data_IF_888538965033
#
_entry.id   IF_888538965033
#
_cell.length_a   1.000
_cell.length_b   1.000
_cell.length_c   1.000
_cell.angle_alpha   90.00
_cell.angle_beta   90.00
_cell.angle_gamma   90.00
#
_symmetry.space_group_name_H-M   'P 1'
#
loop_
_entity.id
_entity.type
_entity.pdbx_description
1 polymer ?
#
# COMPACT_ATOMS: atom_id res chain seq x y z
N UNK A 1 4.47 20.39 10.36
CA UNK A 1 4.68 20.64 11.27
C UNK A 1 4.67 19.23 12.25
N UNK A 2 3.36 18.45 11.86
CA UNK A 2 3.75 17.34 13.69
C UNK A 2 5.60 16.44 13.47
N UNK A 3 6.06 15.92 12.08
CA UNK A 3 6.83 14.79 12.49
C UNK A 3 7.96 15.62 12.91
N UNK A 4 8.20 17.40 12.98
CA UNK A 4 9.29 17.92 13.78
C UNK A 4 8.96 17.76 15.75
N UNK A 5 7.98 17.63 16.02
CA UNK A 5 7.27 17.52 17.24
C UNK A 5 7.23 16.01 18.37
N UNK A 6 7.40 14.99 17.17
CA UNK A 6 6.95 13.56 17.61
C UNK A 6 8.15 13.08 17.53
N UNK A 7 9.07 11.99 18.71
CA UNK A 7 10.19 11.45 18.70
C UNK A 7 10.44 10.41 17.46
N UNK A 8 11.58 10.30 16.74
CA UNK A 8 11.38 9.48 16.10
C UNK A 8 11.09 7.95 15.60
N UNK A 9 11.23 7.47 16.85
CA UNK A 9 10.54 6.15 17.08
C UNK A 9 9.64 6.05 17.35
N UNK A 10 8.60 6.89 17.53
CA UNK A 10 7.43 6.75 17.75
C UNK A 10 6.50 7.95 15.95
N UNK A 11 7.50 7.90 15.34
CA UNK A 11 6.79 8.27 14.05
C UNK A 11 7.03 6.99 13.47
N UNK A 12 5.11 7.45 12.67
CA UNK A 12 4.76 6.21 11.83
C UNK A 12 4.65 6.29 10.37
N UNK A 13 5.80 5.58 9.92
CA UNK A 13 6.34 5.10 8.50
C UNK A 13 5.73 3.90 7.80
N UNK A 14 5.28 4.64 6.83
CA UNK A 14 4.57 3.62 5.85
C UNK A 14 5.82 3.58 4.58
N UNK A 15 6.46 2.23 4.73
CA UNK A 15 7.13 2.15 3.08
C UNK A 15 6.48 1.42 2.11
N UNK A 16 6.24 2.06 0.84
CA UNK A 16 5.69 1.83 -0.02
C UNK A 16 6.72 1.27 -1.59
N UNK A 17 6.73 -0.14 -1.41
CA UNK A 17 7.64 -1.12 -2.44
C UNK A 17 6.95 -0.60 -3.80
N UNK A 18 6.90 -0.41 -4.75
CA UNK A 18 6.22 0.06 -6.10
C UNK A 18 7.01 -1.83 -6.28
N UNK A 19 5.64 -2.36 -7.62
CA UNK A 19 6.42 -3.20 -8.04
C UNK A 19 5.73 -3.37 -9.67
N UNK A 20 6.36 -4.45 -10.73
CA UNK A 20 6.03 -4.36 -12.33
C UNK A 20 4.44 -4.71 -12.05
N UNK A 21 3.90 -4.10 -12.98
CA UNK A 21 2.56 -4.39 -13.45
C UNK A 21 2.38 -5.85 -14.11
N UNK A 22 1.41 -6.39 -13.58
CA UNK A 22 1.26 -7.64 -14.18
C UNK A 22 2.24 -9.19 -13.12
N UNK A 23 3.26 -8.38 -12.28
CA UNK A 23 4.32 -9.27 -11.26
C UNK A 23 4.28 -8.85 -10.16
N UNK A 24 3.45 -9.08 -9.21
CA UNK A 24 3.29 -8.38 -7.83
C UNK A 24 4.25 -8.89 -6.55
N UNK A 25 5.22 -9.98 -7.46
CA UNK A 25 6.38 -10.42 -6.99
C UNK A 25 7.26 -10.21 -6.95
N UNK A 26 7.55 -9.10 -8.32
CA UNK A 26 8.52 -8.89 -8.80
C UNK A 26 8.61 -7.46 -8.61
N UNK A 27 9.76 -7.11 -7.68
CA UNK A 27 9.54 -5.65 -7.24
C UNK A 27 10.16 -4.85 -8.34
N UNK A 28 10.05 -3.99 -8.59
CA UNK A 28 10.40 -2.69 -9.72
C UNK A 28 11.68 -2.30 -8.89
N UNK A 29 12.87 -3.35 -9.24
CA UNK A 29 14.12 -2.44 -9.39
C UNK A 29 14.31 -1.53 -10.36
N UNK A 30 14.30 -0.48 -9.72
CA UNK A 30 15.57 0.55 -10.78
C UNK A 30 17.02 -0.03 -10.59
N UNK A 31 17.19 0.06 -12.18
CA UNK A 31 18.89 -0.15 -12.30
C UNK A 31 19.31 0.54 -11.42
N UNK A 32 20.08 -0.23 -10.76
CA UNK A 32 21.15 -0.27 -9.07
C UNK A 32 20.23 0.44 -8.34
N UNK A 33 19.54 -0.41 -8.04
CA UNK A 33 18.64 0.25 -6.52
C UNK A 33 17.96 -1.31 -6.01
N UNK A 34 18.18 -1.84 -5.04
CA UNK A 34 18.07 -2.95 -4.00
C UNK A 34 16.66 -2.43 -3.28
N UNK A 35 15.40 -2.59 -3.85
CA UNK A 35 14.55 -1.85 -3.52
C UNK A 35 14.21 -2.43 -1.44
N UNK A 36 14.43 -4.14 -1.47
CA UNK A 36 14.83 -4.73 0.02
C UNK A 36 16.02 -3.72 0.91
N UNK A 37 16.99 -3.84 0.02
CA UNK A 37 18.00 -3.39 1.10
C UNK A 37 18.02 -1.89 1.77
N UNK A 38 17.48 -1.10 0.22
CA UNK A 38 16.65 0.41 1.04
C UNK A 38 16.11 0.63 1.88
N UNK A 39 14.53 -0.43 1.64
CA UNK A 39 13.75 -0.55 2.84
C UNK A 39 14.21 -1.08 4.30
N UNK A 40 15.19 -1.72 4.55
CA UNK A 40 15.89 -1.81 5.66
C UNK A 40 16.87 -1.27 5.75
N UNK A 41 17.30 -0.66 5.13
CA UNK A 41 18.50 0.43 5.48
C UNK A 41 17.45 1.89 6.58
N UNK A 42 16.25 2.31 5.48
CA UNK A 42 15.12 2.96 6.24
C UNK A 42 15.14 3.05 7.43
N UNK A 43 14.42 1.77 7.75
CA UNK A 43 13.98 1.11 8.77
C UNK A 43 15.11 0.82 9.86
N UNK A 44 16.34 0.49 9.46
CA UNK A 44 17.34 0.91 10.77
C UNK A 44 17.43 2.02 11.04
N UNK A 45 17.41 3.22 10.42
CA UNK A 45 17.78 4.96 10.70
C UNK A 45 16.57 5.36 11.15
N UNK A 46 15.46 4.76 10.95
CA UNK A 46 14.08 5.16 12.06
C UNK A 46 13.77 4.32 13.44
N UNK A 47 14.93 3.41 13.73
CA UNK A 47 15.04 2.66 14.98
C UNK A 47 13.88 1.63 14.78
N UNK A 48 13.45 1.08 13.99
CA UNK A 48 12.52 0.38 14.01
C UNK A 48 13.42 -1.39 13.78
N UNK A 49 14.21 -1.86 14.08
CA UNK A 49 14.91 -2.80 14.16
C UNK A 49 14.82 -3.57 15.29
N UNK A 50 14.00 -4.25 15.41
CA UNK A 50 13.45 -4.94 16.38
C UNK A 50 13.63 -6.32 15.96
N UNK A 51 13.94 -7.41 16.25
CA UNK A 51 14.57 -8.78 15.33
C UNK A 51 13.45 -9.75 15.07
N UNK A 52 12.16 -8.56 14.82
CA UNK A 52 10.90 -8.79 13.78
C UNK A 52 11.14 -9.63 12.09
N UNK A 53 12.68 -9.14 11.56
CA UNK A 53 12.81 -8.94 10.65
C UNK A 53 13.17 -10.68 10.51
N UNK A 54 13.08 -11.57 11.56
CA UNK A 54 13.63 -13.11 11.49
C UNK A 54 13.50 -13.92 10.05
N UNK A 55 12.56 -13.62 8.95
CA UNK A 55 12.41 -14.34 7.83
C UNK A 55 13.13 -12.72 6.80
N UNK A 56 13.35 -13.45 5.76
CA UNK A 56 13.69 -12.53 4.45
C UNK A 56 11.78 -11.15 4.42
N UNK A 57 12.38 -10.02 3.98
CA UNK A 57 11.37 -9.04 4.05
C UNK A 57 10.82 -9.60 2.96
N UNK A 58 11.24 -10.09 1.67
CA UNK A 58 10.45 -11.26 0.30
C UNK A 58 9.07 -11.43 0.67
N UNK A 59 9.55 -12.45 1.98
CA UNK A 59 9.08 -13.56 2.06
C UNK A 59 7.85 -13.41 3.40
N UNK A 60 8.28 -12.18 4.37
CA UNK A 60 7.52 -11.64 4.67
C UNK A 60 6.42 -11.11 4.29
N UNK A 61 6.55 -10.33 3.50
CA UNK A 61 5.11 -9.34 2.44
C UNK A 61 4.46 -10.38 1.48
N UNK A 62 5.29 -11.73 0.94
CA UNK A 62 4.52 -13.09 0.97
C UNK A 62 3.35 -13.33 1.57
N UNK A 63 3.80 -13.50 2.50
CA UNK A 63 3.07 -14.56 3.47
C UNK A 63 2.34 -13.82 4.31
N UNK A 64 2.38 -12.72 4.48
CA UNK A 64 2.00 -12.14 6.01
C UNK A 64 0.56 -10.97 4.71
N UNK A 65 -0.33 -10.51 5.39
CA UNK A 65 -1.62 -10.05 5.02
C UNK A 65 -2.09 -9.30 5.91
N UNK A 66 -1.93 -7.47 5.82
CA UNK A 66 -2.82 -6.73 6.59
C UNK A 66 -4.36 -6.90 6.49
N UNK A 67 -5.29 -7.36 6.82
CA UNK A 67 -6.42 -7.32 6.62
C UNK A 67 -8.03 -5.95 7.47
N UNK A 68 -7.97 -5.50 6.58
CA UNK A 68 -8.89 -4.58 6.66
C UNK A 68 -10.12 -4.75 6.29
N UNK A 69 -11.70 -4.10 6.99
CA UNK A 69 -12.66 -4.56 6.65
C UNK A 69 -13.37 -3.44 5.79
N UNK A 70 -14.12 -3.93 4.98
CA UNK A 70 -14.94 -3.44 3.56
C UNK A 70 -16.06 -2.11 4.08
N UNK A 71 -16.40 -2.31 5.54
CA UNK A 71 -17.22 -1.56 5.74
C UNK A 71 -16.65 -0.42 6.64
N UNK A 72 -15.24 -0.90 6.78
CA UNK A 72 -14.24 0.25 7.61
C UNK A 72 -13.73 1.14 6.15
N UNK A 73 -13.75 0.54 4.81
CA UNK A 73 -13.52 0.99 3.57
C UNK A 73 -14.73 2.21 3.34
N UNK A 74 -15.56 1.41 3.40
CA UNK A 74 -17.19 2.13 3.19
C UNK A 74 -17.32 3.67 3.75
N UNK A 75 -16.68 3.90 5.02
CA UNK A 75 -16.84 4.51 6.26
C UNK A 75 -15.53 5.65 5.70
N UNK A 76 -14.72 5.24 5.40
CA UNK A 76 -13.38 6.16 4.73
C UNK A 76 -13.81 6.55 3.65
N UNK A 77 -14.26 5.73 2.31
CA UNK A 77 -14.67 6.32 1.46
C UNK A 77 -15.95 7.38 1.33
N UNK A 78 -16.56 7.65 2.39
CA UNK A 78 -18.01 8.59 2.31
C UNK A 78 -17.32 10.05 3.07
N UNK A 79 -16.29 10.01 3.63
CA UNK A 79 -15.12 11.40 3.23
C UNK A 79 -14.59 12.16 1.96
N UNK A 80 -14.47 11.07 1.36
CA UNK A 80 -14.04 11.69 0.13
C UNK A 80 -14.94 12.65 -0.96
N UNK A 81 -14.49 13.77 -1.62
CA UNK A 81 -15.74 13.98 -2.61
C UNK A 81 -16.57 13.28 -3.04
N UNK A 82 -17.83 13.50 -3.10
CA UNK A 82 -19.28 12.55 -3.84
C UNK A 82 -18.52 12.22 -5.14
N UNK A 83 -18.06 13.02 -6.06
CA UNK A 83 -17.55 12.98 -7.61
C UNK A 83 -16.65 11.89 -7.73
N UNK A 84 -15.53 11.70 -7.02
CA UNK A 84 -14.99 10.36 -6.69
C UNK A 84 -15.56 9.08 -6.43
N UNK A 85 -16.43 9.17 -5.75
CA UNK A 85 -17.01 8.17 -4.72
C UNK A 85 -17.82 7.52 -6.21
N UNK A 86 -18.59 8.45 -7.06
CA UNK A 86 -19.17 8.29 -8.15
C UNK A 86 -18.27 7.79 -9.62
N UNK A 87 -17.34 8.10 -9.71
CA UNK A 87 -16.35 8.30 -10.58
C UNK A 87 -15.69 6.81 -9.98
N UNK A 88 -15.31 6.20 -9.03
CA UNK A 88 -15.46 5.07 -8.87
C UNK A 88 -16.30 3.99 -8.74
N UNK A 89 -17.02 4.33 -8.61
CA UNK A 89 -18.92 3.00 -9.16
C UNK A 89 -18.96 2.84 -10.51
N UNK A 90 -18.81 4.10 -10.43
CA UNK A 90 -19.22 3.98 -12.13
C UNK A 90 -18.32 3.18 -12.81
N UNK A 91 -16.64 3.21 -12.93
CA UNK A 91 -15.62 2.76 -13.43
C UNK A 91 -15.36 1.10 -12.94
N UNK A 92 -15.38 1.05 -11.56
CA UNK A 92 -15.75 -0.15 -11.39
C UNK A 92 -16.65 -1.45 -10.43
N UNK A 93 -17.82 -0.32 -10.39
CA UNK A 93 -18.53 -1.34 -9.83
C UNK A 93 -18.82 -1.72 -8.22
N UNK A 94 -19.02 -3.15 -7.65
CA UNK A 94 -19.28 -2.95 -6.83
C UNK A 94 -17.74 -3.37 -5.81
N UNK A 95 -17.89 -2.97 -4.92
CA UNK A 95 -16.40 -3.18 -4.13
C UNK A 95 -15.66 -4.66 -4.04
N UNK A 96 -17.04 -5.65 -3.48
CA UNK A 96 -16.59 -7.13 -3.48
C UNK A 96 -16.36 -7.67 -4.56
N UNK A 97 -16.09 -7.26 -5.51
CA UNK A 97 -15.32 -7.47 -7.24
C UNK A 97 -14.18 -7.16 -7.23
N UNK A 98 -13.26 -6.37 -6.54
CA UNK A 98 -12.03 -5.92 -6.40
C UNK A 98 -11.01 -7.16 -6.27
N UNK A 99 -10.38 -7.48 -6.82
CA UNK A 99 -9.16 -8.94 -6.13
C UNK A 99 -8.50 -8.68 -5.52
N UNK A 100 -8.63 -7.72 -4.23
CA UNK A 100 -8.20 -8.17 -3.16
C UNK A 100 -8.77 -7.92 -1.95
N UNK A 101 -10.23 -8.36 -2.55
CA UNK A 101 -11.52 -8.69 -1.36
C UNK A 101 -11.63 -10.06 -1.40
N UNK A 102 -11.42 -10.44 0.24
CA UNK A 102 -12.22 -12.10 0.13
C UNK A 102 -12.57 -12.11 1.82
N UNK A 103 -13.86 -12.49 1.96
CA UNK A 103 -13.77 -12.72 3.03
C UNK A 103 -14.95 -11.27 3.34
N UNK A 104 -15.52 -10.26 2.86
CA UNK A 104 -15.44 -9.36 3.38
C UNK A 104 -14.62 -7.89 3.60
N UNK A 105 -13.48 -8.28 3.33
CA UNK A 105 -12.37 -7.69 3.72
C UNK A 105 -11.02 -7.61 2.52
N UNK A 106 -10.51 -6.37 2.92
CA UNK A 106 -9.22 -6.10 1.79
C UNK A 106 -7.95 -6.58 2.41
N UNK A 107 -7.35 -7.54 1.88
CA UNK A 107 -6.34 -8.05 1.99
C UNK A 107 -4.68 -7.52 1.43
N UNK A 108 -4.15 -6.87 2.45
CA UNK A 108 -2.62 -5.94 1.24
C UNK A 108 -1.55 -6.92 1.71
N UNK A 109 -0.60 -7.20 1.06
CA UNK A 109 0.96 -7.16 1.12
C UNK A 109 1.26 -6.13 2.00
N UNK A 110 1.48 -6.38 3.09
CA UNK A 110 2.21 -5.96 4.26
C UNK A 110 2.61 -6.13 5.23
N UNK A 111 3.77 -5.94 5.81
CA UNK A 111 4.10 -6.38 7.25
C UNK A 111 4.61 -4.95 8.07
N UNK A 112 4.01 -5.06 9.34
CA UNK A 112 4.53 -4.35 10.61
C UNK A 112 6.07 -4.55 10.77
N UNK A 113 6.41 -3.70 11.41
CA UNK A 113 7.91 -3.40 11.75
C UNK A 113 8.10 -2.16 12.80
N UNK A 114 8.04 -2.62 13.85
CA UNK A 114 7.70 -1.90 14.88
C UNK A 114 5.94 -0.95 14.68
N UNK A 115 6.85 1.15 14.88
CA UNK A 115 5.82 1.74 14.44
C UNK A 115 5.36 2.04 12.82
N UNK A 116 6.52 1.27 12.38
CA UNK A 116 6.68 1.61 10.69
C UNK A 116 5.58 0.12 9.89
N UNK A 117 5.66 0.53 8.43
CA UNK A 117 4.67 -0.85 7.93
C UNK A 117 5.93 -0.70 6.50
N UNK A 118 5.95 -2.14 6.47
CA UNK A 118 6.31 -1.92 4.95
C UNK A 118 5.22 -2.81 3.82
N UNK A 119 4.79 -2.15 3.10
CA UNK A 119 3.59 -2.30 1.88
C UNK A 119 4.26 -2.87 0.22
N UNK A 120 3.80 -4.27 -0.05
CA UNK A 120 3.64 -3.80 -1.92
C UNK A 120 2.41 -2.92 -2.11
N UNK A 121 2.41 -1.67 -3.28
CA UNK A 121 1.95 -1.00 -3.92
C UNK A 121 1.04 -2.03 -4.34
N UNK A 122 -0.51 -1.99 -3.98
CA UNK A 122 -1.49 -2.22 -5.44
C UNK A 122 -1.58 -2.40 -6.45
N UNK A 123 -1.53 -2.80 -7.61
CA UNK A 123 -2.07 -2.72 -8.53
C UNK A 123 -3.22 -1.12 -8.69
N UNK A 124 -2.87 -0.69 -9.51
CA UNK A 124 -3.81 0.46 -9.77
C UNK A 124 -5.06 0.62 -10.53
N UNK A 125 -4.80 -0.84 -11.31
CA UNK A 125 -5.98 -1.32 -12.49
C UNK A 125 -6.32 -2.88 -12.38
N UNK A 126 -7.49 -3.28 -13.29
CA UNK A 126 -7.88 -4.54 -13.25
C UNK A 126 -6.33 -5.55 -13.75
N UNK A 127 -5.64 -6.43 -13.18
CA UNK A 127 -5.15 -7.43 -14.15
C UNK A 127 -5.86 -7.56 -15.46
N UNK A 128 -6.72 -7.61 -15.49
CA UNK A 128 -7.84 -7.88 -16.49
C UNK A 128 -7.50 -7.20 -18.03
N UNK A 129 -7.28 -5.65 -17.87
CA UNK A 129 -7.29 -4.89 -18.48
C UNK A 129 -5.98 -4.02 -18.91
N UNK A 130 -4.75 -4.62 -18.24
CA UNK A 130 -3.61 -4.17 -18.21
C UNK A 130 -2.69 -3.19 -20.02
N UNK A 131 -3.28 -4.27 -20.86
CA UNK A 131 -2.25 -3.28 -21.96
C UNK A 131 -2.38 -2.40 -22.19
N UNK A 132 -3.10 -1.61 -22.10
CA UNK A 132 -3.38 -0.05 -22.45
C UNK A 132 -3.16 0.93 -21.29
N UNK A 133 -3.30 0.46 -19.88
CA UNK A 133 -3.52 1.26 -18.98
C UNK A 133 -2.49 1.90 -18.33
N UNK A 134 -1.41 1.54 -18.09
CA UNK A 134 -0.38 1.73 -17.33
C UNK A 134 0.06 3.00 -17.05
N UNK A 135 -0.21 3.64 -18.64
CA UNK A 135 0.29 5.15 -18.41
C UNK A 135 -0.86 6.09 -18.45
N UNK A 136 -1.54 5.68 -18.27
CA UNK A 136 -3.18 6.54 -18.79
C UNK A 136 -3.62 7.18 -17.22
N UNK A 137 -3.04 8.07 -16.86
CA UNK A 137 -3.16 8.65 -15.37
C UNK A 137 -4.40 9.08 -15.11
N UNK A 138 -5.21 9.59 -16.14
CA UNK A 138 -6.55 10.05 -16.43
C UNK A 138 -7.81 8.67 -16.10
N UNK A 139 -7.01 7.53 -15.73
CA UNK A 139 -7.79 6.73 -15.52
C UNK A 139 -8.39 6.52 -14.36
N UNK A 140 -9.87 6.21 -13.54
CA UNK A 140 -9.77 6.28 -12.10
C UNK A 140 -9.09 5.23 -11.54
N UNK A 141 -8.43 5.10 -10.04
CA UNK A 141 -8.17 3.81 -9.76
C UNK A 141 -8.86 2.62 -9.02
N UNK A 142 -8.79 1.47 -9.00
CA UNK A 142 -9.89 0.38 -8.34
C UNK A 142 -9.70 0.66 -7.53
N UNK A 143 -11.04 0.21 -6.73
CA UNK A 143 -11.24 -0.08 -5.33
C UNK A 143 -10.28 -0.27 -4.45
N UNK A 144 -9.52 -1.24 -4.56
CA UNK A 144 -8.51 -2.06 -4.03
C UNK A 144 -7.13 -0.80 -3.67
N UNK A 145 -6.88 0.01 -4.41
CA UNK A 145 -5.62 0.36 -5.08
C UNK A 145 -6.34 1.62 -3.49
N UNK A 146 -7.56 2.59 -3.74
CA UNK A 146 -8.18 3.40 -2.82
C UNK A 146 -8.19 3.04 -1.72
N UNK A 147 -8.60 1.93 -1.44
CA UNK A 147 -8.63 1.56 0.29
C UNK A 147 -7.56 0.83 0.44
N UNK A 148 -6.40 0.91 0.18
CA UNK A 148 -5.10 0.87 0.40
C UNK A 148 -4.42 2.40 1.00
N UNK A 149 -4.51 3.51 0.33
CA UNK A 149 -4.12 4.95 0.77
C UNK A 149 -5.49 5.01 2.09
N UNK A 150 -6.41 4.81 1.62
CA UNK A 150 -7.46 4.86 2.84
C UNK A 150 -7.02 4.50 4.04
N UNK A 151 -6.60 3.38 4.04
CA UNK A 151 -6.22 3.21 5.35
C UNK A 151 -4.70 3.15 5.81
N UNK A 152 -3.98 3.34 5.26
CA UNK A 152 -2.61 3.84 5.41
C UNK A 152 -2.94 5.56 6.67
N UNK A 153 -4.38 6.03 5.84
CA UNK A 153 -4.84 7.21 5.85
C UNK A 153 -5.56 7.27 7.31
N UNK A 154 -6.25 6.49 7.67
CA UNK A 154 -7.29 6.38 8.54
C UNK A 154 -7.16 5.63 9.64
N UNK A 155 -6.21 4.21 9.20
CA UNK A 155 -6.20 2.80 9.98
C UNK A 155 -4.95 2.86 10.47
N UNK A 156 -3.54 3.09 9.99
CA UNK A 156 -2.66 2.96 10.33
C UNK A 156 -2.06 4.54 10.67
N UNK A 157 -2.65 5.25 10.02
CA UNK A 157 -2.64 6.98 10.70
C UNK A 157 -0.92 7.07 10.32
N UNK A 158 -0.59 7.12 9.11
CA UNK A 158 0.70 6.94 8.65
C UNK A 158 1.43 8.58 8.76
N UNK A 159 2.35 9.15 9.40
CA UNK A 159 2.81 10.41 9.63
C UNK A 159 3.83 10.49 8.51
N UNK A 160 4.11 9.67 7.30
CA UNK A 160 4.99 9.66 6.33
C UNK A 160 4.67 8.43 5.70
N UNK A 161 4.95 8.79 4.56
CA UNK A 161 4.35 7.38 3.42
C UNK A 161 6.12 7.72 2.38
N UNK A 162 6.73 6.60 2.11
CA UNK A 162 7.79 6.99 1.30
C UNK A 162 7.60 5.50 0.68
N UNK A 163 7.75 6.16 -0.96
CA UNK A 163 7.98 5.67 -1.87
C UNK A 163 9.47 5.25 -2.42
N UNK A 164 9.56 3.50 -2.17
CA UNK A 164 10.23 2.89 -3.19
C UNK A 164 10.20 1.79 -4.15
N UNK A 165 11.10 2.45 -5.22
CA UNK A 165 10.80 1.65 -6.56
C UNK A 165 10.82 2.69 -7.98
N UNK A 166 11.04 1.90 -8.60
CA UNK A 166 11.12 2.98 -10.37
C UNK A 166 9.90 3.26 -10.47
N UNK A 167 9.73 4.70 -10.65
CA UNK A 167 8.35 5.23 -11.50
C UNK A 167 8.79 5.81 -12.93
#
# INVERSE_FOLDING_TARGET
YMLQTKPLEAQKAALILSTYPGRPWQMAHAVGLDVLASAQAILQDLGHTDGSLQKPLELGLRENKIKWPVEKYKDALSKIPKKLQSDLFEAWGDIRHDSLVSQNTFNFNALHCGEAVIALQPERSDPAHRDNDYHDISRVPCHGYVAFYLWLQDAFKADAIIHIGAH
#
